data_IF_591181164660
#
_entry.id   IF_591181164660
#
_cell.length_a   1.000
_cell.length_b   1.000
_cell.length_c   1.000
_cell.angle_alpha   90.00
_cell.angle_beta   90.00
_cell.angle_gamma   90.00
#
_symmetry.space_group_name_H-M   'P 1'
#
loop_
_entity.id
_entity.type
_entity.pdbx_description
1 polymer ?
#
# COMPACT_ATOMS: atom_id res chain seq x y z
N UNK A 1 -7.22 30.94 19.29
CA UNK A 1 -6.13 29.81 19.47
C UNK A 1 -5.84 28.55 18.27
N UNK A 2 -4.93 28.73 17.05
CA UNK A 2 -5.32 27.26 16.35
C UNK A 2 -4.75 26.02 17.18
N UNK A 3 -5.24 25.28 16.76
CA UNK A 3 -4.24 23.97 17.03
C UNK A 3 -3.33 23.52 16.34
N UNK A 4 -2.37 23.25 17.12
CA UNK A 4 -1.00 23.15 16.12
C UNK A 4 -1.06 21.58 15.10
N UNK A 5 -1.89 20.75 16.01
CA UNK A 5 -2.20 19.94 14.92
C UNK A 5 -3.25 19.11 14.12
N UNK A 6 -3.80 20.40 13.82
CA UNK A 6 -5.23 20.43 12.81
C UNK A 6 -4.86 21.15 12.09
N UNK A 7 -3.82 20.25 10.66
CA UNK A 7 -3.54 20.58 9.91
C UNK A 7 -3.36 19.56 8.53
N UNK A 8 -4.00 18.12 9.27
CA UNK A 8 -4.01 17.21 8.59
C UNK A 8 -5.20 17.49 7.01
N UNK A 9 -4.36 16.70 5.75
CA UNK A 9 -5.96 17.65 4.95
C UNK A 9 -6.32 16.98 4.24
N UNK A 10 -6.22 15.53 4.84
CA UNK A 10 -7.73 14.88 4.84
C UNK A 10 -8.38 14.21 6.51
N UNK A 11 -9.56 13.98 6.33
CA UNK A 11 -10.38 13.54 7.78
C UNK A 11 -9.35 12.31 8.12
N UNK A 12 -9.40 11.49 7.79
CA UNK A 12 -8.65 10.36 7.67
C UNK A 12 -6.98 10.94 8.87
N UNK A 13 -6.57 11.32 8.19
CA UNK A 13 -4.64 12.21 9.02
C UNK A 13 -5.39 13.03 10.11
N UNK A 14 -6.32 13.93 9.63
CA UNK A 14 -6.85 14.24 10.93
C UNK A 14 -7.17 13.48 12.09
N UNK A 15 -8.06 12.74 11.81
CA UNK A 15 -8.23 11.03 12.97
C UNK A 15 -7.74 10.74 13.86
N UNK A 16 -6.17 10.42 12.92
CA UNK A 16 -5.26 9.35 13.65
C UNK A 16 -4.53 10.19 14.92
N UNK A 17 -4.50 11.83 14.83
CA UNK A 17 -3.96 12.99 15.83
C UNK A 17 -5.34 13.47 16.92
N UNK A 18 -6.44 12.67 16.70
CA UNK A 18 -7.56 13.28 17.31
C UNK A 18 -8.05 11.80 18.52
N UNK A 19 -8.13 10.70 17.91
CA UNK A 19 -8.31 9.21 18.41
C UNK A 19 -7.39 9.54 19.27
N UNK A 20 -7.88 8.53 20.58
CA UNK A 20 -7.16 8.86 21.99
C UNK A 20 -6.64 6.88 21.43
N UNK A 21 -6.69 6.81 21.03
CA UNK A 21 -6.33 5.04 20.23
C UNK A 21 -4.35 5.57 19.76
N UNK A 22 -4.49 6.36 18.90
CA UNK A 22 -3.68 6.81 17.91
C UNK A 22 -2.88 8.02 18.11
N UNK A 23 -3.32 8.76 18.80
CA UNK A 23 -2.88 9.90 18.74
C UNK A 23 -1.42 9.98 19.71
N UNK A 24 -1.38 9.24 20.65
CA UNK A 24 -0.04 8.71 21.30
C UNK A 24 1.22 8.79 20.27
N UNK A 25 0.86 7.59 19.66
CA UNK A 25 1.46 7.38 18.21
C UNK A 25 1.82 8.72 17.53
N UNK A 26 1.00 9.23 16.55
CA UNK A 26 1.32 10.16 16.06
C UNK A 26 1.76 11.60 17.02
N UNK A 27 1.61 11.69 18.22
CA UNK A 27 3.17 12.24 18.86
C UNK A 27 4.56 12.05 18.85
N UNK A 28 4.42 10.28 19.20
CA UNK A 28 6.36 9.87 19.31
C UNK A 28 6.74 10.10 17.54
N UNK A 29 6.11 9.92 16.68
CA UNK A 29 6.48 9.84 15.21
C UNK A 29 7.04 11.20 14.86
N UNK A 30 5.94 12.00 15.40
CA UNK A 30 6.24 13.79 15.07
C UNK A 30 7.58 14.30 16.10
N UNK A 31 7.32 13.60 17.20
CA UNK A 31 8.52 13.78 17.45
C UNK A 31 10.20 13.56 17.76
N UNK A 32 9.98 12.17 16.74
CA UNK A 32 11.16 11.47 16.74
C UNK A 32 11.56 11.19 14.96
N UNK A 33 11.47 11.74 14.11
CA UNK A 33 11.55 11.57 12.64
C UNK A 33 12.68 10.34 12.60
N UNK A 34 14.05 9.78 13.03
CA UNK A 34 14.56 8.60 13.27
C UNK A 34 13.98 7.69 13.50
N UNK A 35 13.23 7.66 14.41
CA UNK A 35 12.16 6.67 14.63
C UNK A 35 11.20 6.33 13.81
N UNK A 36 10.23 7.68 13.57
CA UNK A 36 9.25 7.56 12.33
C UNK A 36 9.63 6.62 11.01
N UNK A 37 10.94 6.68 10.58
CA UNK A 37 12.23 6.29 9.47
C UNK A 37 11.83 5.01 9.81
N UNK A 38 12.40 4.63 10.71
CA UNK A 38 12.45 3.10 10.88
C UNK A 38 11.13 2.17 11.04
N UNK A 39 10.11 2.80 11.61
CA UNK A 39 9.18 2.20 11.72
C UNK A 39 8.33 2.28 10.33
N UNK A 40 8.59 3.36 9.54
CA UNK A 40 7.71 3.29 8.39
C UNK A 40 8.71 1.92 7.43
N UNK A 41 9.86 2.01 6.96
CA UNK A 41 10.55 1.06 6.72
C UNK A 41 9.93 -0.42 7.36
N UNK A 42 9.79 -0.82 8.11
CA UNK A 42 9.15 -2.20 9.08
C UNK A 42 7.89 -2.42 8.27
N UNK A 43 6.65 -0.96 8.29
CA UNK A 43 5.31 -1.39 8.30
C UNK A 43 5.18 -1.97 6.82
N UNK A 44 6.26 -1.10 6.03
CA UNK A 44 6.02 -1.54 4.09
C UNK A 44 6.80 -2.63 4.04
N UNK A 45 8.08 -3.29 4.86
CA UNK A 45 8.13 -4.50 4.37
C UNK A 45 7.22 -5.78 5.12
N UNK A 46 6.15 -5.36 6.30
CA UNK A 46 4.79 -5.83 6.37
C UNK A 46 3.71 -5.57 5.58
N UNK A 47 3.66 -5.06 4.86
CA UNK A 47 2.25 -4.38 3.89
C UNK A 47 2.76 -5.17 2.66
N UNK A 48 4.24 -5.48 1.77
CA UNK A 48 4.53 -5.97 0.86
C UNK A 48 4.54 -7.41 0.80
N UNK A 49 4.19 -7.83 2.36
CA UNK A 49 4.14 -9.46 2.56
C UNK A 49 2.65 -9.81 2.10
N UNK A 50 1.49 -8.91 2.36
CA UNK A 50 0.54 -9.37 2.28
C UNK A 50 -0.32 -10.03 1.10
N UNK A 51 -0.67 -10.99 1.45
CA UNK A 51 -1.64 -11.90 0.41
C UNK A 51 -0.74 -11.95 -1.30
N UNK A 52 1.07 -12.40 -1.29
CA UNK A 52 1.92 -12.45 -2.17
C UNK A 52 1.48 -13.79 -2.91
N UNK A 53 1.38 -14.25 -4.05
CA UNK A 53 1.33 -15.08 -4.72
C UNK A 53 3.40 -15.46 -4.51
N UNK A 54 3.02 -16.63 -4.43
CA UNK A 54 4.40 -17.56 -4.32
C UNK A 54 4.64 -18.68 -4.95
N UNK A 55 5.73 -19.23 -5.14
CA UNK A 55 5.89 -20.58 -5.94
C UNK A 55 5.57 -20.39 -7.59
N UNK A 56 4.35 -21.82 -7.35
CA UNK A 56 3.86 -21.59 -8.76
C UNK A 56 2.16 -20.75 -8.76
N UNK A 57 2.17 -20.03 -7.50
CA UNK A 57 0.75 -19.42 -7.52
C UNK A 57 0.28 -17.84 -8.23
N UNK A 58 1.73 -17.72 -9.31
CA UNK A 58 1.65 -16.53 -9.56
C UNK A 58 2.28 -16.24 -11.32
N UNK A 59 2.34 -15.38 -12.10
CA UNK A 59 2.84 -14.94 -12.99
C UNK A 59 3.63 -14.19 -13.37
N UNK A 60 5.22 -14.28 -13.85
CA UNK A 60 5.83 -13.23 -14.27
C UNK A 60 5.57 -12.60 -15.47
N UNK A 61 4.92 -11.51 -15.53
CA UNK A 61 4.60 -10.74 -16.50
C UNK A 61 5.81 -9.73 -17.32
N UNK A 62 6.23 -9.60 -18.76
CA UNK A 62 6.98 -8.85 -19.20
C UNK A 62 6.46 -7.58 -19.16
N UNK A 63 5.43 -7.23 -18.83
CA UNK A 63 4.73 -5.51 -19.29
C UNK A 63 3.88 -5.38 -18.23
N UNK A 64 4.16 -4.52 -17.22
CA UNK A 64 2.73 -3.69 -16.67
C UNK A 64 2.10 -3.17 -17.36
N UNK A 65 0.71 -3.73 -16.73
CA UNK A 65 -0.90 -3.23 -17.09
C UNK A 65 -1.48 -4.34 -18.44
N UNK A 66 -0.51 -5.01 -18.82
CA UNK A 66 -1.54 -6.42 -19.92
C UNK A 66 -1.67 -7.49 -19.26
N UNK A 67 -2.39 -8.23 -18.76
CA UNK A 67 -2.90 -9.46 -18.57
C UNK A 67 -2.43 -10.56 -20.26
N UNK A 68 -1.61 -11.33 -19.98
CA UNK A 68 -1.79 -11.99 -21.48
C UNK A 68 -3.24 -12.97 -21.47
N UNK A 69 -4.03 -12.20 -22.49
CA UNK A 69 -5.53 -12.79 -22.40
C UNK A 69 -5.04 -14.45 -22.82
N UNK A 70 -5.78 -14.93 -22.38
CA UNK A 70 -5.72 -15.96 -23.01
C UNK A 70 -6.11 -16.96 -24.49
N UNK A 71 -4.82 -17.44 -25.02
CA UNK A 71 -4.93 -17.45 -26.31
C UNK A 71 -5.57 -18.34 -26.87
N UNK A 72 -6.77 -19.42 -26.07
CA UNK A 72 -7.87 -20.33 -26.60
C UNK A 72 -8.91 -19.60 -27.05
N UNK A 73 -9.03 -18.07 -27.18
CA UNK A 73 -10.19 -17.42 -27.91
C UNK A 73 -9.68 -17.17 -29.38
N UNK A 74 -8.73 -17.35 -29.84
CA UNK A 74 -8.17 -17.39 -31.53
C UNK A 74 -7.97 -18.71 -31.94
N UNK A 75 -9.02 -19.27 -32.10
CA UNK A 75 -8.89 -20.30 -33.29
C UNK A 75 -10.23 -20.11 -33.69
N UNK A 76 -9.82 -19.42 -34.98
CA UNK A 76 -11.00 -19.79 -36.67
C UNK A 76 -10.24 -20.01 -37.55
N UNK A 77 -10.54 -21.49 -37.28
CA UNK A 77 -9.71 -22.36 -38.33
C UNK A 77 -10.52 -21.64 -39.77
N UNK A 78 -9.63 -20.61 -40.64
CA UNK A 78 -10.32 -20.73 -42.09
C UNK A 78 -9.84 -21.94 -42.95
N UNK A 79 -10.80 -23.15 -43.39
CA UNK A 79 -10.93 -24.16 -44.14
C UNK A 79 -10.35 -23.22 -45.59
N UNK A 80 -9.31 -23.79 -46.06
CA UNK A 80 -8.50 -23.58 -47.47
C UNK A 80 -9.47 -25.32 -48.23
#
# INVERSE_FOLDING_TARGET
MTNPFQKGVLQIDQELALDKSSAGMVSSLASNAQGFQQSFAKAMVKMGNIEVLVGNGGQIERTVGYAYLDSSVYTHTVSI
#
